data_IF_718299873435
#
_entry.id   IF_718299873435
#
_cell.length_a   1.000
_cell.length_b   1.000
_cell.length_c   1.000
_cell.angle_alpha   90.00
_cell.angle_beta   90.00
_cell.angle_gamma   90.00
#
_symmetry.space_group_name_H-M   'P 1'
#
loop_
_entity.id
_entity.type
_entity.pdbx_description
1 polymer ?
#
# COMPACT_ATOMS: atom_id res chain seq x y z
N UNK A 1 -19.74 4.15 23.96
CA UNK A 1 -19.67 4.01 22.97
C UNK A 1 -18.41 4.33 22.59
N UNK A 2 -17.02 3.88 21.88
CA UNK A 2 -15.93 4.66 22.14
C UNK A 2 -16.30 5.31 21.02
N UNK A 3 -16.15 6.47 20.83
CA UNK A 3 -16.29 7.73 19.51
C UNK A 3 -14.92 7.80 19.00
N UNK A 4 -14.12 6.76 18.37
CA UNK A 4 -13.42 6.72 17.68
C UNK A 4 -13.59 7.55 16.15
N UNK A 5 -12.35 8.91 16.25
CA UNK A 5 -12.56 10.25 15.99
C UNK A 5 -12.05 9.85 14.83
N UNK A 6 -12.58 9.98 13.80
CA UNK A 6 -12.87 9.99 11.97
C UNK A 6 -11.17 11.22 11.90
N UNK A 7 -10.26 10.65 11.43
CA UNK A 7 -9.27 11.73 10.97
C UNK A 7 -9.57 11.65 9.21
N UNK A 8 -9.91 10.95 8.82
CA UNK A 8 -9.92 10.50 7.03
C UNK A 8 -10.33 12.04 6.39
N UNK A 9 -11.18 12.45 6.91
CA UNK A 9 -10.97 14.03 6.05
C UNK A 9 -10.03 14.93 6.59
N UNK A 10 -9.61 14.91 7.40
CA UNK A 10 -8.61 15.55 7.76
C UNK A 10 -7.22 15.49 7.00
N UNK A 11 -6.85 14.59 7.21
CA UNK A 11 -6.01 13.51 6.18
C UNK A 11 -5.88 13.72 4.54
N UNK A 12 -6.96 13.70 4.30
CA UNK A 12 -7.07 13.94 3.33
C UNK A 12 -7.15 15.71 2.46
N UNK A 13 -7.68 16.22 3.44
CA UNK A 13 -7.55 18.10 3.51
C UNK A 13 -5.67 18.09 3.58
N UNK A 14 -5.35 17.85 4.33
CA UNK A 14 -3.72 17.85 4.73
C UNK A 14 -3.01 17.45 3.38
N UNK A 15 -3.28 16.22 2.41
CA UNK A 15 -3.11 15.81 1.62
C UNK A 15 -2.82 16.68 0.42
N UNK A 16 -4.49 17.18 0.14
CA UNK A 16 -4.81 17.92 -0.96
C UNK A 16 -3.78 19.45 -0.58
N UNK A 17 -4.09 19.78 0.38
CA UNK A 17 -2.85 21.13 0.96
C UNK A 17 -1.37 21.26 0.23
N UNK A 18 -0.99 19.72 0.79
CA UNK A 18 0.27 19.47 0.39
C UNK A 18 0.44 19.92 -0.86
N UNK A 19 -0.26 19.42 -1.78
CA UNK A 19 -0.13 18.99 -3.15
C UNK A 19 -0.13 20.45 -3.61
N UNK A 20 -1.27 21.60 -2.92
CA UNK A 20 -1.02 23.22 -3.46
C UNK A 20 0.07 23.84 -3.34
N UNK A 21 0.59 23.22 -2.00
CA UNK A 21 2.10 24.44 -2.05
C UNK A 21 3.04 23.45 -2.54
N UNK A 22 3.49 22.02 -2.69
CA UNK A 22 4.46 21.80 -3.17
C UNK A 22 4.18 22.03 -4.83
N UNK A 23 3.13 21.84 -5.33
CA UNK A 23 2.83 22.20 -7.03
C UNK A 23 3.89 22.98 -7.08
N UNK A 24 3.75 24.80 -7.10
CA UNK A 24 4.41 25.65 -7.64
C UNK A 24 5.91 25.37 -7.59
N UNK A 25 6.77 24.71 -6.37
CA UNK A 25 7.90 24.63 -5.93
C UNK A 25 8.83 23.39 -7.21
N UNK A 26 7.86 22.41 -7.33
CA UNK A 26 7.93 21.19 -8.11
C UNK A 26 8.09 21.51 -9.31
N UNK A 27 7.19 22.68 -10.03
CA UNK A 27 7.37 23.51 -11.49
C UNK A 27 8.71 24.01 -11.31
N UNK A 28 8.99 24.97 -10.54
CA UNK A 28 10.44 25.64 -10.72
C UNK A 28 11.54 24.78 -10.03
N UNK A 29 11.10 23.55 -9.88
CA UNK A 29 13.10 22.91 -9.81
C UNK A 29 12.88 22.04 -11.19
N UNK A 30 11.76 21.47 -11.37
CA UNK A 30 11.87 20.57 -13.13
C UNK A 30 10.48 20.52 -13.90
N UNK A 31 9.84 21.47 -14.45
CA UNK A 31 8.38 21.54 -15.31
C UNK A 31 8.04 20.05 -15.82
N UNK A 32 9.34 19.59 -16.24
CA UNK A 32 8.61 18.51 -17.07
C UNK A 32 8.70 16.74 -16.05
N UNK A 33 9.24 16.84 -15.00
CA UNK A 33 9.06 15.87 -13.84
C UNK A 33 7.94 16.76 -13.59
N UNK A 34 7.92 17.40 -13.36
CA UNK A 34 6.43 18.27 -11.84
C UNK A 34 5.05 17.82 -12.43
N UNK A 35 5.34 17.93 -14.34
CA UNK A 35 3.90 17.67 -15.35
C UNK A 35 3.66 15.72 -14.70
N UNK A 36 4.70 15.20 -14.85
CA UNK A 36 4.68 13.33 -14.92
C UNK A 36 3.71 13.31 -14.07
N UNK A 37 3.01 11.93 -14.03
CA UNK A 37 2.04 11.50 -13.04
C UNK A 37 2.68 9.62 -12.57
N UNK A 38 2.81 9.50 -11.85
CA UNK A 38 3.35 7.83 -11.55
C UNK A 38 2.61 7.68 -10.91
N UNK A 39 2.07 6.00 -10.79
CA UNK A 39 1.32 5.28 -10.00
C UNK A 39 1.88 4.27 -9.39
N UNK A 40 2.05 4.05 -8.56
CA UNK A 40 2.48 3.02 -7.38
C UNK A 40 1.66 2.18 -6.90
N UNK A 41 1.77 1.26 -6.12
CA UNK A 41 1.07 0.39 -5.13
C UNK A 41 2.29 0.13 -3.75
N UNK A 42 1.56 0.40 -3.06
CA UNK A 42 1.94 0.13 -1.24
C UNK A 42 1.16 -0.05 -0.25
N UNK A 43 1.47 -0.31 0.75
CA UNK A 43 0.46 -1.15 2.18
C UNK A 43 0.84 -0.63 3.11
N UNK A 44 0.20 -0.34 4.27
CA UNK A 44 0.42 -0.13 5.82
C UNK A 44 0.48 -1.59 6.37
N UNK A 45 0.96 -1.94 7.25
CA UNK A 45 0.88 -3.09 8.16
C UNK A 45 0.03 -3.24 8.72
N UNK A 46 -1.15 -3.95 9.22
CA UNK A 46 -1.98 -4.07 9.87
C UNK A 46 -1.77 -4.81 11.59
N UNK A 47 -2.63 -4.52 12.67
CA UNK A 47 -2.16 -5.22 13.65
C UNK A 47 -2.77 -6.45 13.90
N UNK A 48 -2.58 -7.75 12.70
CA UNK A 48 -3.49 -8.33 12.79
C UNK A 48 -2.29 -9.94 13.63
N UNK A 49 -2.86 -10.81 13.74
CA UNK A 49 -2.18 -11.99 14.12
C UNK A 49 -1.18 -13.27 13.18
N UNK A 50 -1.82 -12.72 11.85
CA UNK A 50 -1.12 -13.04 10.87
C UNK A 50 0.80 -12.71 10.38
N UNK A 51 0.61 -11.27 11.02
CA UNK A 51 1.53 -10.44 11.21
C UNK A 51 2.74 -10.91 12.75
N UNK A 52 1.92 -11.39 13.09
CA UNK A 52 3.14 -11.83 14.46
C UNK A 52 3.74 -13.15 14.09
N UNK A 53 4.88 -13.46 14.19
CA UNK A 53 5.88 -14.80 13.70
C UNK A 53 5.31 -15.88 14.46
N UNK A 54 4.96 -16.13 15.63
CA UNK A 54 4.71 -17.17 16.00
C UNK A 54 3.36 -17.70 15.12
N UNK A 55 2.92 -17.00 14.25
CA UNK A 55 1.72 -17.46 13.31
C UNK A 55 2.36 -18.44 12.10
N UNK A 56 3.15 -17.58 11.21
CA UNK A 56 3.95 -18.41 10.38
C UNK A 56 4.60 -19.82 11.17
N UNK A 57 5.56 -19.59 12.35
CA UNK A 57 6.47 -20.46 12.96
C UNK A 57 5.32 -22.06 13.40
N UNK A 58 3.75 -21.27 13.99
CA UNK A 58 3.10 -22.40 14.06
C UNK A 58 2.65 -23.51 12.39
N UNK A 59 2.81 -22.50 11.43
CA UNK A 59 2.73 -23.05 9.85
C UNK A 59 3.80 -23.94 9.78
N UNK A 60 5.39 -23.30 10.18
CA UNK A 60 6.05 -23.89 9.75
C UNK A 60 6.22 -25.30 10.51
N UNK A 61 6.29 -25.72 11.70
CA UNK A 61 6.04 -26.83 12.88
C UNK A 61 5.44 -27.66 11.85
N UNK A 62 4.40 -27.74 11.67
CA UNK A 62 2.70 -28.76 11.07
C UNK A 62 3.61 -28.93 9.62
N UNK A 63 4.37 -27.77 9.04
CA UNK A 63 4.60 -28.14 7.88
C UNK A 63 5.73 -29.11 7.88
N UNK A 64 6.71 -28.90 8.73
CA UNK A 64 7.93 -29.44 8.96
C UNK A 64 7.53 -30.92 9.25
N UNK A 65 6.42 -31.50 10.02
CA UNK A 65 6.05 -32.81 10.56
C UNK A 65 5.74 -33.68 9.70
N UNK A 66 4.88 -32.97 8.86
CA UNK A 66 4.42 -33.92 7.23
C UNK A 66 5.43 -34.06 6.36
N UNK A 67 6.32 -33.39 6.46
CA UNK A 67 7.61 -33.37 5.10
C UNK A 67 8.79 -33.56 5.98
N UNK A 68 9.03 -34.37 6.36
CA UNK A 68 10.40 -34.68 7.24
C UNK A 68 11.56 -35.24 6.14
N UNK A 69 12.74 -35.06 6.59
CA UNK A 69 13.61 -35.25 5.36
C UNK A 69 14.16 -34.35 4.38
N UNK A 70 12.63 -32.86 3.92
CA UNK A 70 12.97 -32.19 3.36
C UNK A 70 14.11 -30.93 3.75
N UNK A 71 14.35 -30.45 2.16
CA UNK A 71 15.64 -29.16 3.24
C UNK A 71 14.71 -28.09 4.09
N UNK A 72 15.28 -27.18 4.78
CA UNK A 72 14.43 -26.25 5.56
C UNK A 72 13.89 -25.24 4.00
N UNK A 73 14.45 -24.96 3.35
CA UNK A 73 13.74 -23.76 2.25
C UNK A 73 12.71 -24.38 1.61
N UNK A 74 12.36 -25.51 1.29
CA UNK A 74 11.14 -26.68 1.35
C UNK A 74 10.34 -26.24 1.61
N UNK A 75 10.20 -26.56 2.99
CA UNK A 75 9.22 -26.25 4.19
C UNK A 75 9.05 -24.67 4.23
N UNK A 76 9.99 -24.01 3.97
CA UNK A 76 9.58 -22.45 4.16
C UNK A 76 8.77 -22.25 2.99
N UNK A 77 9.10 -22.58 1.68
CA UNK A 77 8.58 -22.26 0.35
C UNK A 77 6.87 -23.10 0.57
N UNK A 78 6.93 -23.85 1.34
CA UNK A 78 5.77 -24.72 1.48
C UNK A 78 4.49 -23.69 2.46
N UNK A 79 5.32 -23.21 3.44
CA UNK A 79 4.37 -22.84 4.79
C UNK A 79 4.04 -21.42 4.30
N UNK A 80 4.50 -20.49 3.24
CA UNK A 80 4.30 -18.94 2.94
C UNK A 80 3.50 -19.15 1.53
N UNK A 81 3.48 -20.77 1.06
CA UNK A 81 2.11 -20.85 0.33
C UNK A 81 0.80 -21.30 0.91
N UNK A 82 0.83 -21.96 2.35
CA UNK A 82 -0.53 -21.90 3.11
C UNK A 82 -0.56 -20.80 4.06
N UNK A 83 0.25 -19.90 4.16
CA UNK A 83 -0.61 -18.31 4.41
C UNK A 83 -1.84 -17.80 3.65
N UNK A 84 -2.31 -17.62 4.66
CA UNK A 84 -3.92 -16.97 4.26
C UNK A 84 -3.52 -16.32 2.70
N UNK A 85 -4.40 -16.16 2.16
CA UNK A 85 -4.49 -14.61 1.16
C UNK A 85 -5.12 -13.18 1.62
N UNK A 86 -5.79 -13.37 2.75
CA UNK A 86 -6.40 -12.14 3.50
C UNK A 86 -6.32 -12.92 4.76
N UNK A 87 -6.51 -11.52 6.02
CA UNK A 87 -6.78 -11.76 7.50
C UNK A 87 -7.99 -12.58 7.59
N UNK A 88 -7.66 -13.08 8.70
CA UNK A 88 -8.82 -13.28 9.00
C UNK A 88 -10.00 -12.45 10.03
N UNK A 89 -8.95 -11.10 10.36
CA UNK A 89 -9.70 -10.14 11.12
C UNK A 89 -10.44 -9.42 9.75
N UNK A 90 -9.89 -9.02 8.61
CA UNK A 90 -10.62 -8.50 8.19
C UNK A 90 -9.99 -8.54 6.51
N UNK A 91 -10.99 -8.91 5.47
CA UNK A 91 -10.62 -8.90 3.69
C UNK A 91 -9.89 -7.84 3.46
N UNK A 92 -10.23 -7.02 3.52
CA UNK A 92 -9.42 -5.95 2.86
C UNK A 92 -7.76 -5.99 3.30
N UNK A 93 -7.28 -6.75 4.31
CA UNK A 93 -6.06 -6.63 4.62
C UNK A 93 -5.34 -7.90 4.42
N UNK A 94 -4.29 -7.74 3.79
CA UNK A 94 -4.23 -8.83 2.22
C UNK A 94 -2.61 -8.99 2.51
N UNK A 95 -2.39 -10.35 2.32
CA UNK A 95 -1.17 -10.81 2.29
C UNK A 95 -0.15 -10.23 1.01
N UNK A 96 1.35 -9.39 0.87
CA UNK A 96 1.94 -8.63 0.24
C UNK A 96 3.25 -8.65 0.84
N UNK A 97 4.04 -8.60 0.22
CA UNK A 97 5.55 -8.66 0.13
C UNK A 97 6.29 -7.17 0.19
N UNK A 98 6.30 -6.60 1.08
CA UNK A 98 6.85 -5.27 1.84
C UNK A 98 7.78 -5.48 2.06
N UNK A 99 8.65 -4.01 1.70
CA UNK A 99 10.34 -4.31 2.85
C UNK A 99 11.21 -5.83 2.69
N UNK A 100 11.09 -6.77 1.79
CA UNK A 100 11.93 -7.87 2.03
C UNK A 100 10.93 -9.03 2.96
N UNK A 101 9.75 -8.62 3.30
CA UNK A 101 8.68 -9.49 4.55
C UNK A 101 7.57 -9.55 3.80
N UNK A 102 7.20 -11.04 3.86
CA UNK A 102 5.67 -10.91 4.02
C UNK A 102 4.93 -10.41 4.96
N UNK A 103 3.73 -9.68 5.18
CA UNK A 103 2.87 -9.43 5.93
C UNK A 103 1.68 -9.02 5.25
N UNK A 104 0.78 -8.73 6.37
CA UNK A 104 -0.60 -8.68 5.99
C UNK A 104 -0.96 -7.11 6.52
N UNK A 105 -1.60 -6.59 5.08
CA UNK A 105 -1.41 -4.72 4.90
C UNK A 105 -2.03 -4.15 4.24
N UNK A 106 -3.30 -3.55 4.55
CA UNK A 106 -3.60 -2.31 3.87
C UNK A 106 -3.09 -2.14 2.65
N UNK A 107 -3.74 -2.66 1.26
CA UNK A 107 -3.34 -1.89 -0.07
C UNK A 107 -4.01 -0.26 -0.02
N UNK A 108 -2.97 0.42 -0.29
CA UNK A 108 -3.50 1.50 -1.19
C UNK A 108 -2.03 1.68 -2.80
N UNK A 109 -2.77 2.44 -3.53
CA UNK A 109 -2.24 2.81 -4.54
C UNK A 109 -1.85 4.27 -3.82
N UNK A 110 -0.44 5.10 -4.84
CA UNK A 110 0.33 6.51 -4.16
C UNK A 110 0.43 6.83 -5.61
N UNK A 111 -0.33 8.07 -6.24
CA UNK A 111 0.13 8.58 -6.95
C UNK A 111 1.38 9.81 -6.91
N UNK A 112 2.41 9.71 -7.48
CA UNK A 112 3.59 10.52 -7.36
C UNK A 112 4.21 11.73 -8.54
N UNK A 113 4.17 12.56 -8.64
CA UNK A 113 5.42 13.06 -9.73
C UNK A 113 6.40 12.58 -10.02
N UNK A 114 6.93 13.15 -11.01
CA UNK A 114 8.63 12.41 -11.17
C UNK A 114 9.69 13.21 -10.73
N UNK A 115 9.02 13.85 -9.68
CA UNK A 115 10.66 14.56 -8.17
C UNK A 115 10.22 13.11 -7.61
N UNK A 116 9.33 12.26 -7.37
CA UNK A 116 8.71 11.35 -6.44
C UNK A 116 7.74 12.17 -5.07
N UNK A 117 7.04 13.45 -5.58
CA UNK A 117 6.41 13.79 -4.95
C UNK A 117 5.15 13.50 -4.61
N UNK A 118 4.10 13.11 -3.36
CA UNK A 118 3.05 12.51 -3.53
C UNK A 118 2.33 13.82 -3.95
N UNK A 119 1.08 13.02 -5.00
CA UNK A 119 0.06 13.86 -5.60
C UNK A 119 -1.29 13.68 -5.16
N UNK A 120 -1.60 12.05 -5.02
CA UNK A 120 -2.64 11.40 -4.55
C UNK A 120 -2.53 9.88 -3.27
N UNK A 121 -3.03 9.52 -2.85
CA UNK A 121 -3.37 8.40 -2.16
C UNK A 121 -4.75 7.68 -2.20
N UNK A 122 -5.11 6.61 -2.60
CA UNK A 122 -5.66 6.01 -3.07
C UNK A 122 -6.21 4.65 -2.41
N UNK A 123 -6.89 4.31 -1.38
CA UNK A 123 -7.42 2.97 -0.88
C UNK A 123 -8.24 2.26 -2.10
N UNK A 124 -8.09 1.03 -2.63
CA UNK A 124 -8.35 0.07 -3.34
C UNK A 124 -9.88 -0.54 -3.37
N UNK A 125 -10.31 -0.40 -1.95
CA UNK A 125 -11.64 -0.66 -1.58
C UNK A 125 -13.08 -0.18 -1.77
N UNK A 126 -12.54 1.29 -1.96
CA UNK A 126 -13.01 2.80 -2.41
C UNK A 126 -12.98 3.47 -3.98
N UNK A 127 -13.37 2.64 -4.73
CA UNK A 127 -12.91 3.32 -6.44
C UNK A 127 -14.19 4.02 -6.64
N UNK A 128 -14.08 5.27 -5.94
CA UNK A 128 -14.31 6.35 -6.96
C UNK A 128 -13.44 6.67 -8.07
N UNK A 129 -13.39 6.90 -9.31
CA UNK A 129 -11.89 7.57 -9.73
C UNK A 129 -11.16 8.68 -9.91
N UNK A 130 -10.49 8.12 -8.41
CA UNK A 130 -9.70 9.06 -8.19
C UNK A 130 -9.20 10.12 -8.80
N UNK A 131 -7.82 9.48 -9.74
CA UNK A 131 -7.10 10.04 -10.75
C UNK A 131 -8.18 11.01 -11.72
N UNK A 132 -9.34 10.57 -11.94
CA UNK A 132 -10.14 12.07 -12.57
C UNK A 132 -10.55 13.11 -11.89
N UNK A 133 -10.80 12.76 -10.29
CA UNK A 133 -11.19 14.24 -9.61
C UNK A 133 -9.57 14.91 -9.08
N UNK A 134 -8.51 13.88 -9.27
CA UNK A 134 -7.18 14.84 -9.23
C UNK A 134 -6.99 15.94 -10.51
N UNK A 135 -7.02 15.05 -11.57
CA UNK A 135 -6.82 15.55 -12.81
C UNK A 135 -8.10 16.74 -12.97
N UNK A 136 -9.08 16.17 -12.84
CA UNK A 136 -10.48 17.93 -12.47
C UNK A 136 -9.69 18.90 -11.47
N UNK A 137 -9.00 18.53 -10.29
CA UNK A 137 -8.94 19.57 -9.62
C UNK A 137 -7.50 20.10 -9.87
N UNK A 138 -6.68 19.39 -10.92
CA UNK A 138 -5.26 20.14 -11.16
C UNK A 138 -5.25 19.71 -12.79
N UNK A 139 -6.24 21.20 -13.57
CA UNK A 139 -5.86 20.54 -15.00
C UNK A 139 -4.81 21.09 -15.72
N UNK A 140 -4.09 21.27 -15.43
CA UNK A 140 -2.46 22.07 -15.80
C UNK A 140 -1.67 20.67 -15.57
N UNK A 141 -1.67 19.11 -15.07
CA UNK A 141 -1.32 18.20 -14.35
C UNK A 141 -1.65 17.61 -16.24
N UNK A 142 -1.15 17.03 -17.57
CA UNK A 142 -0.96 16.82 -18.20
C UNK A 142 -0.41 14.83 -18.06
N UNK A 143 -1.41 14.19 -17.63
CA UNK A 143 -0.49 12.87 -17.69
C UNK A 143 0.04 12.07 -19.32
N UNK A 144 1.78 12.20 -18.69
CA UNK A 144 2.34 11.44 -19.75
C UNK A 144 1.86 9.94 -19.22
N UNK A 145 1.38 9.40 -20.37
CA UNK A 145 1.60 7.55 -19.59
C UNK A 145 2.68 7.20 -20.31
N UNK A 146 3.88 6.79 -19.80
CA UNK A 146 4.93 6.27 -20.23
C UNK A 146 4.69 4.84 -20.04
#
# INVERSE_FOLDING_TARGET
>A
MSHKQDFVPHLEKLFHHLVDVTEPICHNIDSHLASMLIYDTTGIEAFVTENNDKFLNSIIRRVKSMNKGKSSDHINNIAYSKMPKVSSANDEIRKMYINGKFCYAYKFGILTNGLGIVRDITCFDRIKPVISNFLNAHPTIHPKIV
#
